data_IF_673566214027
#
_entry.id   IF_673566214027
#
_cell.length_a   1.000
_cell.length_b   1.000
_cell.length_c   1.000
_cell.angle_alpha   90.00
_cell.angle_beta   90.00
_cell.angle_gamma   90.00
#
_symmetry.space_group_name_H-M   'P 1'
#
loop_
_entity.id
_entity.type
_entity.pdbx_description
1 polymer ?
#
# COMPACT_ATOMS: atom_id res chain seq x y z
N UNK A 1 -12.81 11.99 27.97
CA UNK A 1 -11.68 10.58 27.92
C UNK A 1 -11.37 10.09 26.20
N UNK A 2 -10.84 10.20 25.70
CA UNK A 2 -10.50 9.54 24.68
C UNK A 2 -9.07 8.78 24.67
N UNK A 3 -9.77 7.58 24.39
CA UNK A 3 -8.91 5.82 24.96
C UNK A 3 -8.01 6.11 23.56
N UNK A 4 -6.37 6.99 24.21
CA UNK A 4 -5.47 6.72 23.37
C UNK A 4 -5.58 4.93 22.42
N UNK A 5 -5.30 4.83 21.58
CA UNK A 5 -5.01 3.54 21.59
C UNK A 5 -3.43 3.32 20.99
N UNK A 6 -2.85 2.56 22.11
CA UNK A 6 -1.50 2.45 22.42
C UNK A 6 -0.90 1.97 21.02
N UNK A 7 0.41 2.47 20.26
CA UNK A 7 0.93 2.14 19.06
C UNK A 7 2.09 1.00 19.27
N UNK A 8 1.50 -0.35 19.57
CA UNK A 8 2.76 -1.27 20.38
C UNK A 8 2.69 -2.58 19.70
N UNK A 9 1.24 -2.52 18.56
CA UNK A 9 1.57 -4.31 17.89
C UNK A 9 1.47 -3.95 16.07
N UNK A 10 2.88 -3.42 15.75
CA UNK A 10 2.95 -3.77 14.41
C UNK A 10 4.46 -4.65 14.22
N UNK A 11 4.27 -5.68 14.13
CA UNK A 11 5.35 -6.73 14.72
C UNK A 11 5.74 -7.12 12.62
N UNK A 12 6.38 -6.03 11.99
CA UNK A 12 7.21 -6.63 10.73
C UNK A 12 8.09 -7.79 10.87
N UNK A 13 7.71 -8.96 10.39
CA UNK A 13 8.88 -10.18 10.32
C UNK A 13 9.72 -10.23 9.38
N UNK A 14 9.80 -8.89 8.72
CA UNK A 14 11.39 -8.73 7.63
C UNK A 14 12.54 -8.07 9.09
N UNK A 15 13.84 -7.76 8.33
CA UNK A 15 14.78 -7.52 9.26
C UNK A 15 15.24 -6.76 7.45
N UNK A 16 15.45 -5.59 7.50
CA UNK A 16 16.36 -4.63 6.60
C UNK A 16 17.29 -5.43 6.11
N UNK A 17 18.30 -5.83 6.80
CA UNK A 17 19.69 -6.32 6.30
C UNK A 17 19.27 -7.15 5.28
N UNK A 18 18.07 -8.30 5.30
CA UNK A 18 17.88 -9.13 4.62
C UNK A 18 17.26 -8.73 3.30
N UNK A 19 16.43 -7.80 3.31
CA UNK A 19 16.17 -6.56 2.51
C UNK A 19 17.08 -6.27 1.35
N UNK A 20 18.42 -5.84 1.88
CA UNK A 20 19.39 -5.26 1.72
C UNK A 20 20.25 -6.20 1.04
N UNK A 21 20.44 -7.67 1.14
CA UNK A 21 21.40 -8.66 1.20
C UNK A 21 20.60 -9.16 -0.41
N UNK A 22 19.20 -9.79 -0.10
CA UNK A 22 18.83 -10.64 -1.01
C UNK A 22 17.73 -9.72 -2.34
N UNK A 23 17.34 -7.98 -2.31
CA UNK A 23 16.65 -7.37 -2.38
C UNK A 23 15.35 -7.63 -2.62
N UNK A 24 14.98 -8.91 -1.85
CA UNK A 24 13.57 -9.26 -1.38
C UNK A 24 13.07 -9.89 -0.31
N UNK A 25 11.51 -9.79 0.37
CA UNK A 25 11.15 -10.72 1.48
C UNK A 25 10.03 -11.47 0.84
N UNK A 26 9.84 -12.14 1.49
CA UNK A 26 8.68 -13.32 1.50
C UNK A 26 8.40 -13.64 2.69
N UNK A 27 7.00 -13.72 3.19
CA UNK A 27 6.61 -14.00 4.68
C UNK A 27 4.96 -13.92 4.50
N UNK A 28 4.17 -14.03 5.98
CA UNK A 28 2.59 -14.99 6.23
C UNK A 28 2.51 -13.59 6.36
N UNK A 29 1.01 -12.78 5.53
CA UNK A 29 0.37 -11.70 5.66
C UNK A 29 -0.34 -11.81 7.31
N UNK A 30 -0.29 -13.15 7.88
CA UNK A 30 -0.95 -12.80 9.38
C UNK A 30 -0.21 -13.16 10.33
N UNK A 31 1.88 -13.06 9.52
CA UNK A 31 2.61 -12.19 10.49
C UNK A 31 2.64 -10.75 10.37
N UNK A 32 2.28 -10.21 9.10
CA UNK A 32 2.42 -9.11 9.21
C UNK A 32 1.17 -7.91 9.61
N UNK A 33 0.10 -8.32 9.65
CA UNK A 33 -1.29 -7.91 9.62
C UNK A 33 -1.64 -8.46 11.31
N UNK A 34 -1.18 -8.86 12.08
CA UNK A 34 -1.46 -10.34 13.23
C UNK A 34 -2.74 -11.30 12.82
N UNK A 35 -2.95 -12.33 13.37
CA UNK A 35 -3.09 -13.32 13.27
C UNK A 35 -4.59 -13.21 13.56
N UNK A 36 -5.09 -12.39 14.50
CA UNK A 36 -6.72 -11.77 14.84
C UNK A 36 -7.04 -10.89 13.99
N UNK A 37 -6.28 -10.32 12.85
CA UNK A 37 -6.32 -9.43 12.33
C UNK A 37 -7.08 -10.13 10.65
N UNK A 38 -6.01 -11.54 10.59
CA UNK A 38 -6.30 -12.27 9.59
C UNK A 38 -7.96 -12.76 10.10
N UNK A 39 -8.57 -13.22 10.69
CA UNK A 39 -9.99 -13.50 11.21
C UNK A 39 -10.98 -12.73 11.29
N UNK A 40 -10.86 -11.45 11.09
CA UNK A 40 -11.07 -10.00 11.43
C UNK A 40 -12.69 -9.86 10.78
N UNK A 41 -13.55 -9.18 11.19
CA UNK A 41 -14.02 -8.02 9.74
C UNK A 41 -13.40 -7.42 9.21
N UNK A 42 -12.83 -6.49 9.89
CA UNK A 42 -11.74 -5.68 9.27
C UNK A 42 -11.40 -6.23 8.32
N UNK A 43 -11.08 -7.66 8.07
CA UNK A 43 -9.94 -8.37 6.87
C UNK A 43 -11.33 -8.53 5.85
N UNK A 44 -12.24 -9.42 5.90
CA UNK A 44 -13.40 -9.58 5.23
C UNK A 44 -14.11 -8.54 4.49
N UNK A 45 -14.04 -7.01 5.22
CA UNK A 45 -14.47 -5.96 4.58
C UNK A 45 -13.05 -5.59 3.56
N UNK A 46 -12.25 -5.40 4.11
CA UNK A 46 -10.79 -5.33 3.40
C UNK A 46 -10.76 -6.30 1.70
N UNK A 47 -10.86 -7.25 2.06
CA UNK A 47 -11.32 -8.10 1.29
C UNK A 47 -11.78 -8.36 0.17
N UNK A 48 -13.16 -7.90 0.48
CA UNK A 48 -14.46 -7.69 -0.26
C UNK A 48 -14.36 -6.56 -1.28
N UNK A 49 -13.68 -5.34 -1.12
CA UNK A 49 -13.50 -4.15 -1.74
C UNK A 49 -12.24 -4.59 -2.79
N UNK A 50 -11.76 -6.11 -3.12
CA UNK A 50 -10.99 -6.59 -4.21
C UNK A 50 -11.67 -6.49 -5.31
N UNK A 51 -13.32 -6.62 -5.19
CA UNK A 51 -14.29 -6.87 -6.00
C UNK A 51 -14.75 -5.55 -6.82
N UNK A 52 -14.49 -4.59 -6.03
CA UNK A 52 -15.06 -2.89 -6.18
C UNK A 52 -14.02 -2.13 -7.30
N UNK A 53 -12.61 -3.66 -7.23
CA UNK A 53 -11.96 -1.92 -8.30
C UNK A 53 -12.58 -2.26 -9.84
N UNK A 54 -11.90 -1.02 -9.82
CA UNK A 54 -12.60 -0.58 -11.80
C UNK A 54 -11.61 -1.18 -12.75
N UNK A 55 -12.15 -1.40 -13.64
CA UNK A 55 -10.87 -1.50 -15.01
C UNK A 55 -10.63 -1.05 -15.58
N UNK A 56 -8.68 -1.42 -15.50
CA UNK A 56 -8.18 -0.22 -16.15
C UNK A 56 -8.16 0.42 -17.72
N UNK A 57 -8.36 1.28 -17.82
CA UNK A 57 -8.69 1.91 -18.93
C UNK A 57 -7.80 2.05 -20.02
N UNK A 58 -6.33 1.87 -19.70
CA UNK A 58 -5.06 2.10 -20.39
C UNK A 58 -4.20 0.45 -20.78
N UNK A 59 -5.27 -0.34 -20.95
CA UNK A 59 -4.94 -1.69 -21.17
C UNK A 59 -4.81 -1.43 -22.90
N UNK A 60 -3.28 -1.14 -23.35
CA UNK A 60 -2.59 -1.58 -24.42
C UNK A 60 -3.58 -2.76 -25.80
N UNK A 61 -3.98 -3.49 -24.89
CA UNK A 61 -4.19 -4.73 -26.01
C UNK A 61 -6.16 -4.88 -25.89
N UNK A 62 -6.37 -3.54 -25.51
CA UNK A 62 -8.13 -3.98 -25.21
C UNK A 62 -8.76 -4.70 -23.77
N UNK A 63 -7.87 -5.39 -23.51
CA UNK A 63 -8.31 -6.51 -22.04
C UNK A 63 -9.28 -5.77 -21.63
N UNK A 64 -9.82 -6.54 -20.43
CA UNK A 64 -10.45 -6.15 -19.40
C UNK A 64 -10.08 -6.66 -18.03
N UNK A 65 -9.40 -7.37 -18.07
CA UNK A 65 -8.71 -8.21 -16.76
C UNK A 65 -7.94 -7.67 -15.75
N UNK A 66 -7.16 -6.34 -16.19
CA UNK A 66 -6.83 -5.75 -15.27
C UNK A 66 -7.89 -5.05 -14.64
N UNK A 67 -7.61 -4.18 -12.96
CA UNK A 67 -8.51 -3.28 -12.70
C UNK A 67 -7.52 -2.76 -11.53
N UNK A 68 -7.91 -1.66 -11.68
CA UNK A 68 -7.03 -0.72 -10.45
C UNK A 68 -7.17 0.65 -10.28
N UNK A 69 -7.13 1.19 -8.76
CA UNK A 69 -6.74 2.16 -8.02
C UNK A 69 -5.86 2.57 -7.90
N UNK A 70 -5.37 3.91 -7.63
CA UNK A 70 -4.43 4.40 -6.98
C UNK A 70 -4.50 6.14 -6.60
N UNK A 71 -3.55 5.67 -5.45
CA UNK A 71 -3.43 6.70 -4.27
C UNK A 71 -2.04 7.21 -4.03
N UNK A 72 -1.99 8.50 -3.60
CA UNK A 72 -0.20 8.54 -3.27
C UNK A 72 -0.35 8.85 -1.83
N UNK A 73 0.55 8.89 -0.55
CA UNK A 73 0.58 9.01 0.15
C UNK A 73 1.86 9.29 1.26
N UNK A 74 1.75 9.86 1.71
CA UNK A 74 3.00 10.58 2.98
C UNK A 74 2.89 9.45 3.99
N UNK A 75 3.95 8.74 4.09
CA UNK A 75 4.21 8.25 5.57
C UNK A 75 5.06 8.46 5.91
N UNK A 76 5.07 8.76 7.83
CA UNK A 76 6.49 9.20 8.68
C UNK A 76 6.06 7.11 9.18
N UNK A 77 6.64 6.69 8.92
CA UNK A 77 7.05 5.69 9.51
C UNK A 77 6.91 5.40 11.25
N UNK A 78 8.09 6.63 11.87
CA UNK A 78 8.35 6.96 12.89
C UNK A 78 7.12 7.56 14.10
N UNK A 79 6.44 8.03 13.64
CA UNK A 79 4.84 8.51 14.07
C UNK A 79 3.96 7.37 13.76
N UNK A 80 3.97 6.55 12.49
CA UNK A 80 3.11 5.84 12.47
C UNK A 80 2.03 6.37 11.39
N UNK A 81 2.55 7.47 10.82
CA UNK A 81 1.34 8.19 10.34
C UNK A 81 1.44 7.80 8.66
N UNK A 82 -0.03 7.99 8.14
CA UNK A 82 -0.44 7.33 6.80
C UNK A 82 -1.17 8.49 6.46
N UNK A 83 -0.85 9.55 5.71
CA UNK A 83 -1.40 11.11 5.33
C UNK A 83 -1.91 10.40 3.41
N UNK A 84 -3.38 10.64 3.18
CA UNK A 84 -3.30 10.45 2.01
C UNK A 84 -3.17 11.92 1.19
N UNK A 85 -2.39 11.74 0.22
CA UNK A 85 -2.28 12.80 -0.63
C UNK A 85 -3.02 13.81 -1.33
N UNK A 86 -3.29 14.90 -2.30
CA UNK A 86 -4.32 15.28 -3.33
C UNK A 86 -4.36 14.17 -4.48
N UNK A 87 -4.75 13.34 -4.76
CA UNK A 87 -5.23 12.70 -5.85
C UNK A 87 -3.98 13.48 -7.75
N UNK A 88 -3.09 12.79 -7.99
CA UNK A 88 -2.45 12.82 -9.29
C UNK A 88 -2.60 11.88 -10.01
N UNK A 89 -2.43 11.71 -11.16
CA UNK A 89 -2.36 10.84 -12.48
C UNK A 89 -0.83 10.22 -11.97
N UNK A 90 -1.02 8.79 -12.54
CA UNK A 90 -0.18 7.75 -12.11
C UNK A 90 1.19 7.96 -13.66
N UNK A 91 2.31 8.70 -13.57
CA UNK A 91 3.48 8.42 -14.73
C UNK A 91 4.47 7.72 -14.23
N UNK A 92 4.69 6.92 -14.80
CA UNK A 92 6.14 5.84 -15.00
C UNK A 92 6.91 6.52 -16.43
N UNK A 93 8.38 7.41 -15.96
CA UNK A 93 8.90 7.75 -16.41
C UNK A 93 9.35 6.62 -18.01
N UNK A 94 9.80 7.00 -18.88
CA UNK A 94 9.77 6.12 -20.34
C UNK A 94 11.49 4.88 -19.97
N UNK A 95 12.28 5.50 -19.33
CA UNK A 95 13.38 4.93 -18.92
C UNK A 95 12.77 3.77 -18.46
N UNK A 96 11.83 3.76 -17.46
CA UNK A 96 10.90 2.84 -16.73
C UNK A 96 9.87 1.85 -17.57
N UNK A 97 9.28 2.50 -17.85
CA UNK A 97 8.30 1.96 -18.52
C UNK A 97 8.49 2.05 -20.53
N UNK A 98 9.28 1.39 -21.14
CA UNK A 98 9.22 1.93 -22.13
C UNK A 98 8.15 1.82 -23.65
N UNK A 99 7.14 0.97 -23.07
CA UNK A 99 6.37 0.65 -23.98
C UNK A 99 5.13 1.63 -23.64
N UNK A 100 5.09 2.48 -22.80
CA UNK A 100 3.75 3.45 -22.23
C UNK A 100 4.26 3.90 -21.33
N UNK A 101 5.41 4.63 -21.52
CA UNK A 101 6.11 5.60 -20.28
C UNK A 101 5.62 7.13 -20.64
N UNK A 102 5.94 7.85 -20.07
CA UNK A 102 5.23 9.44 -20.06
C UNK A 102 3.89 10.00 -20.45
N UNK A 103 3.06 8.61 -20.22
CA UNK A 103 1.35 9.06 -20.20
C UNK A 103 1.22 9.05 -18.56
N UNK A 104 0.17 9.88 -18.12
CA UNK A 104 -0.40 10.32 -17.12
C UNK A 104 -1.83 9.48 -16.81
N UNK A 105 -1.70 8.67 -16.37
CA UNK A 105 -3.02 7.45 -15.91
C UNK A 105 -3.74 7.74 -15.04
N UNK A 106 -4.80 8.31 -15.39
CA UNK A 106 -6.15 8.69 -14.33
C UNK A 106 -6.53 7.43 -13.90
N UNK A 107 -6.41 6.76 -12.79
CA UNK A 107 -6.57 5.58 -12.17
C UNK A 107 -7.70 6.37 -11.23
N UNK A 108 -8.45 5.56 -11.29
CA UNK A 108 -9.72 5.99 -9.77
C UNK A 108 -8.81 5.41 -8.41
N UNK A 109 -8.99 6.63 -7.51
CA UNK A 109 -8.65 6.85 -6.21
C UNK A 109 -8.90 5.49 -5.28
N UNK A 110 -8.04 5.31 -4.45
CA UNK A 110 -8.50 4.41 -3.43
C UNK A 110 -9.39 4.59 -2.93
N UNK A 111 -10.43 3.90 -2.59
CA UNK A 111 -11.42 4.89 -1.20
C UNK A 111 -11.47 5.18 0.07
N UNK A 112 -11.75 5.77 1.02
CA UNK A 112 -11.61 6.57 1.98
C UNK A 112 -12.04 5.12 2.71
N UNK A 113 -12.70 4.08 2.66
CA UNK A 113 -13.37 2.76 2.61
C UNK A 113 -11.96 2.20 3.20
N UNK A 114 -11.30 2.18 2.19
CA UNK A 114 -10.12 1.00 2.14
C UNK A 114 -9.28 1.34 2.90
N UNK A 115 -8.83 2.92 2.68
CA UNK A 115 -8.02 3.60 3.22
C UNK A 115 -8.52 3.61 5.34
N UNK A 116 -9.07 3.91 5.26
CA UNK A 116 -9.57 3.83 6.95
C UNK A 116 -9.92 2.66 7.23
N UNK A 117 -9.45 1.15 6.53
CA UNK A 117 -9.45 0.14 6.99
C UNK A 117 -8.18 -0.41 7.81
N UNK A 118 -8.56 -0.71 8.81
CA UNK A 118 -6.98 -1.07 9.57
C UNK A 118 -5.72 -2.01 9.14
N UNK A 119 -6.52 -3.32 8.56
CA UNK A 119 -5.85 -4.00 7.58
C UNK A 119 -5.02 -3.29 6.82
N UNK A 120 -5.86 -2.24 6.00
CA UNK A 120 -4.92 -1.44 4.47
C UNK A 120 -3.77 -1.10 5.56
N UNK A 121 -4.23 -0.18 6.72
CA UNK A 121 -3.14 0.67 7.26
C UNK A 121 -2.05 -0.44 8.05
N UNK A 122 -2.36 -1.62 8.42
CA UNK A 122 -1.38 -2.38 9.13
C UNK A 122 -0.39 -2.73 7.60
N UNK A 123 -0.71 -3.19 6.91
CA UNK A 123 -0.10 -3.11 5.49
C UNK A 123 1.11 -2.18 5.14
N UNK A 124 0.26 -1.33 4.80
CA UNK A 124 1.24 -0.01 4.50
C UNK A 124 2.24 0.05 5.37
N UNK A 125 1.76 0.55 6.94
CA UNK A 125 3.13 1.12 8.01
C UNK A 125 3.94 -0.11 7.83
N UNK A 126 3.40 -1.28 8.06
CA UNK A 126 4.08 -2.80 8.62
C UNK A 126 5.47 -2.91 7.38
N UNK A 127 4.10 -2.72 6.39
CA UNK A 127 5.70 -2.65 4.84
C UNK A 127 6.46 -1.37 5.15
N UNK A 128 6.13 -0.06 5.29
CA UNK A 128 7.14 1.02 5.35
C UNK A 128 8.19 1.01 6.98
N UNK A 129 7.63 -0.01 7.96
CA UNK A 129 8.68 -0.23 8.75
C UNK A 129 10.34 -0.69 8.00
N UNK A 130 10.87 -1.30 7.67
CA UNK A 130 11.64 -1.75 6.51
C UNK A 130 12.51 -0.56 6.19
N UNK A 131 11.87 0.10 5.28
CA UNK A 131 11.68 1.31 4.49
C UNK A 131 12.60 2.72 5.47
N UNK A 132 12.49 2.82 6.57
CA UNK A 132 12.40 3.57 7.78
C UNK A 132 13.30 2.89 8.79
N UNK A 133 13.72 1.68 8.95
CA UNK A 133 15.10 0.98 9.33
C UNK A 133 16.32 1.53 8.16
N UNK A 134 15.64 1.37 7.12
CA UNK A 134 17.45 1.71 5.84
C UNK A 134 17.96 2.70 5.83
N UNK A 135 16.67 3.93 5.59
CA UNK A 135 16.32 5.62 5.67
C UNK A 135 15.68 5.84 6.84
N UNK A 136 16.15 5.81 8.05
CA UNK A 136 15.82 6.84 9.57
C UNK A 136 15.34 8.19 9.41
N UNK A 137 14.17 8.61 9.78
CA UNK A 137 13.79 10.04 10.12
C UNK A 137 13.24 10.28 8.59
N UNK A 138 13.09 9.80 7.54
CA UNK A 138 12.78 10.01 6.36
C UNK A 138 11.04 10.32 6.49
N UNK A 139 10.66 10.92 5.81
CA UNK A 139 9.19 10.97 5.42
C UNK A 139 8.62 10.40 4.07
N UNK A 140 8.20 9.85 3.68
CA UNK A 140 8.16 8.85 2.23
C UNK A 140 6.90 9.32 1.40
N UNK A 141 6.77 10.08 0.45
CA UNK A 141 6.21 9.68 -1.06
C UNK A 141 5.95 7.97 -1.18
N UNK A 142 4.83 7.76 -1.09
CA UNK A 142 4.10 6.37 -1.73
C UNK A 142 3.28 5.82 -2.63
N UNK A 143 3.18 5.89 -3.56
CA UNK A 143 1.98 5.19 -4.95
C UNK A 143 1.74 4.25 -4.28
N UNK A 144 0.39 4.00 -4.09
CA UNK A 144 -0.37 2.30 -3.60
C UNK A 144 -1.04 2.31 -4.82
N UNK A 145 -0.95 0.95 -5.77
CA UNK A 145 -1.85 0.39 -6.34
C UNK A 145 -2.95 -1.06 -5.56
N UNK A 146 -4.05 -0.51 -5.77
CA UNK A 146 -5.09 -1.55 -5.14
C UNK A 146 -5.40 -2.31 -6.35
N UNK A 147 -4.81 -3.44 -7.08
CA UNK A 147 -4.90 -4.00 -8.08
C UNK A 147 -5.59 -5.35 -7.94
N UNK A 148 -6.30 -5.65 -8.81
CA UNK A 148 -6.77 -7.09 -9.11
C UNK A 148 -6.43 -8.00 -10.46
#
# INVERSE_FOLDING_TARGET
MRESTRASEYYSYGNANALLERAYLAGNIANQINESSAHSAAWEQFRARWHEVETDPYMADGGRYRRRRYSEFLVDVKMQVLELLPHVPYRQPRSVNYLNGDIDRHYTPITEATIGNVVFQRIVLGGSKLTGEIHPGTTWRQGKYYRR
#
